data_IF_776234804929
#
_entry.id   IF_776234804929
#
_cell.length_a   1.000
_cell.length_b   1.000
_cell.length_c   1.000
_cell.angle_alpha   90.00
_cell.angle_beta   90.00
_cell.angle_gamma   90.00
#
_symmetry.space_group_name_H-M   'P 1'
#
loop_
_entity.id
_entity.type
_entity.pdbx_description
1 polymer ?
#
# COMPACT_ATOMS: atom_id res chain seq x y z
N UNK A 1 -2.10 23.94 -1.67
CA UNK A 1 -2.97 22.70 -2.05
C UNK A 1 -2.34 21.62 -1.27
N UNK A 2 -2.71 20.86 -0.15
CA UNK A 2 -2.81 19.64 0.42
C UNK A 2 -2.59 18.59 -0.58
N UNK A 3 -1.13 17.69 -0.47
CA UNK A 3 -0.59 16.44 -1.36
C UNK A 3 -0.98 15.49 -0.44
N UNK A 4 -1.54 14.73 -0.71
CA UNK A 4 -1.92 12.94 0.31
C UNK A 4 -1.40 11.90 -0.47
N UNK A 5 -0.45 11.57 0.51
CA UNK A 5 0.61 10.39 0.07
C UNK A 5 0.49 9.08 0.48
N UNK A 6 -0.58 8.31 -0.30
CA UNK A 6 -1.08 6.92 -0.05
C UNK A 6 -0.01 5.61 0.00
N UNK A 7 0.72 4.95 0.52
CA UNK A 7 1.65 4.09 0.22
C UNK A 7 1.18 2.81 0.09
N UNK A 8 1.46 2.11 -0.45
CA UNK A 8 0.97 0.11 -0.43
C UNK A 8 2.34 -0.23 -0.70
N UNK A 9 2.95 -1.25 0.21
CA UNK A 9 3.98 -1.52 0.84
C UNK A 9 3.89 -3.28 1.02
N UNK A 10 4.46 -3.74 0.15
CA UNK A 10 4.98 -5.45 0.55
C UNK A 10 5.49 -5.62 1.54
N UNK A 11 5.31 -6.84 2.16
CA UNK A 11 5.25 -6.94 3.57
C UNK A 11 5.22 -8.77 3.37
N UNK A 12 5.57 -8.94 2.68
CA UNK A 12 5.66 -10.89 1.90
C UNK A 12 7.00 -11.17 2.48
N UNK A 13 7.05 -12.86 2.65
CA UNK A 13 8.45 -13.37 3.10
C UNK A 13 9.42 -12.80 1.71
N UNK A 14 8.83 -12.93 0.39
CA UNK A 14 9.99 -12.68 -0.73
C UNK A 14 10.89 -11.13 -1.04
N UNK A 15 10.18 -10.04 -0.10
CA UNK A 15 11.02 -8.87 0.12
C UNK A 15 11.51 -9.07 1.81
N UNK A 16 11.68 -10.36 2.22
CA UNK A 16 12.40 -10.80 3.70
C UNK A 16 13.64 -9.63 3.53
N UNK A 17 14.48 -10.48 2.76
CA UNK A 17 15.98 -9.65 2.53
C UNK A 17 16.44 -8.63 2.00
N UNK A 18 15.48 -7.62 1.96
CA UNK A 18 15.41 -6.24 1.01
C UNK A 18 14.56 -5.15 2.45
N UNK A 19 13.73 -5.83 2.99
CA UNK A 19 13.01 -5.16 3.63
C UNK A 19 13.35 -4.23 4.79
N UNK A 20 14.80 -4.62 5.83
CA UNK A 20 15.66 -3.92 6.76
C UNK A 20 15.46 -2.53 5.92
N UNK A 21 16.43 -2.66 4.54
CA UNK A 21 16.92 -1.12 3.87
C UNK A 21 15.38 -0.74 3.27
N UNK A 22 14.59 -1.06 3.20
CA UNK A 22 13.25 -0.31 2.59
C UNK A 22 12.38 0.40 3.37
N UNK A 23 12.43 -0.02 4.64
CA UNK A 23 11.87 0.51 6.08
C UNK A 23 13.09 1.32 6.45
N UNK A 24 13.81 1.50 6.60
CA UNK A 24 14.77 2.58 6.72
C UNK A 24 15.06 3.53 5.87
N UNK A 25 15.16 3.22 4.50
CA UNK A 25 15.29 4.19 3.55
C UNK A 25 13.55 5.28 3.30
N UNK A 26 12.46 4.40 3.92
CA UNK A 26 11.02 4.87 3.57
C UNK A 26 10.43 5.63 4.81
N UNK A 27 11.32 5.51 6.19
CA UNK A 27 11.10 5.86 7.33
C UNK A 27 11.66 7.24 7.49
N UNK A 28 12.98 7.73 6.56
CA UNK A 28 13.47 8.75 6.04
C UNK A 28 12.63 9.68 5.23
N UNK A 29 12.16 9.22 3.88
CA UNK A 29 12.35 9.40 2.87
C UNK A 29 10.71 10.34 2.58
N UNK A 30 9.84 9.39 3.48
CA UNK A 30 8.13 9.72 2.66
C UNK A 30 7.47 10.96 3.89
N UNK A 31 6.84 11.60 3.67
CA UNK A 31 6.26 12.46 4.51
C UNK A 31 5.29 11.91 5.41
N UNK A 32 5.49 11.77 6.66
CA UNK A 32 4.68 11.48 7.68
C UNK A 32 3.25 11.80 7.70
N UNK A 33 3.01 13.52 7.72
CA UNK A 33 1.86 14.19 7.57
C UNK A 33 1.58 14.02 6.03
N UNK A 34 -0.51 14.44 6.40
CA UNK A 34 -0.82 14.10 5.51
C UNK A 34 -0.70 12.46 4.21
N UNK A 35 -0.08 11.50 5.11
CA UNK A 35 -0.19 10.57 4.52
C UNK A 35 -0.60 9.00 4.85
N UNK A 36 -1.30 7.84 4.37
CA UNK A 36 -1.90 6.60 4.26
C UNK A 36 -0.76 6.17 4.30
N UNK A 37 -0.53 4.98 5.03
CA UNK A 37 1.13 3.87 4.98
C UNK A 37 -0.40 2.77 5.45
N UNK A 38 -0.34 1.57 4.15
CA UNK A 38 -0.68 0.30 3.87
C UNK A 38 0.75 -0.63 3.94
N UNK A 39 0.70 -1.55 4.56
CA UNK A 39 1.79 -3.23 4.41
C UNK A 39 0.79 -3.97 4.39
N UNK A 40 1.44 -5.04 3.14
CA UNK A 40 0.39 -5.94 2.71
C UNK A 40 1.35 -7.19 2.74
N UNK A 41 0.37 -8.12 3.14
CA UNK A 41 1.34 -9.51 3.49
C UNK A 41 0.16 -10.95 2.92
N UNK A 42 -0.30 -11.18 4.23
CA UNK A 42 -1.75 -12.76 3.80
C UNK A 42 -2.91 -11.35 3.97
N UNK A 43 -2.62 -10.25 4.76
CA UNK A 43 -3.75 -9.12 4.69
C UNK A 43 -3.07 -7.77 4.47
N UNK A 44 -3.92 -7.15 4.69
CA UNK A 44 -3.47 -5.26 4.64
C UNK A 44 -3.36 -5.03 6.07
N UNK A 45 -2.71 -3.81 6.29
CA UNK A 45 -2.65 -3.18 7.41
C UNK A 45 -2.61 -1.47 7.36
N UNK A 46 -3.36 -1.23 8.04
CA UNK A 46 -3.13 0.22 7.61
C UNK A 46 -2.64 0.54 8.79
N UNK A 47 -1.07 1.35 8.72
CA UNK A 47 -0.25 1.88 9.76
C UNK A 47 -1.53 2.95 10.58
N UNK A 48 -1.16 2.88 11.54
CA UNK A 48 -1.94 4.13 12.84
C UNK A 48 -0.34 4.96 13.36
N UNK A 49 -1.19 6.23 13.79
CA UNK A 49 -0.10 7.20 14.42
C UNK A 49 1.34 7.51 13.66
N UNK A 50 2.13 7.29 14.17
CA UNK A 50 3.33 8.10 13.24
C UNK A 50 3.74 7.39 11.85
N UNK A 51 3.67 6.34 11.61
CA UNK A 51 3.42 5.44 9.85
C UNK A 51 4.61 5.94 9.94
N UNK A 52 5.66 4.94 10.74
CA UNK A 52 7.16 4.63 11.12
C UNK A 52 6.66 2.97 10.80
N UNK A 53 7.56 2.51 9.26
CA UNK A 53 7.47 1.63 9.09
C UNK A 53 8.61 0.55 10.18
N UNK A 54 8.07 -0.34 11.25
CA UNK A 54 8.87 -1.04 11.88
C UNK A 54 9.90 -1.78 10.72
N UNK A 55 10.95 -2.17 11.24
CA UNK A 55 12.50 -2.94 11.20
C UNK A 55 12.32 -4.11 10.98
N UNK A 56 11.43 -4.36 11.73
CA UNK A 56 11.15 -6.35 11.98
C UNK A 56 9.96 -6.38 11.10
N UNK A 57 10.07 -7.07 9.89
CA UNK A 57 9.05 -6.91 9.33
C UNK A 57 7.48 -8.55 9.65
N UNK A 58 7.98 -8.81 10.71
CA UNK A 58 6.83 -9.62 11.62
C UNK A 58 6.09 -9.02 12.41
N UNK A 59 5.95 -7.54 12.28
CA UNK A 59 5.13 -6.64 12.80
C UNK A 59 4.00 -6.02 12.07
N UNK A 60 4.87 -5.83 10.50
CA UNK A 60 3.72 -5.68 9.50
C UNK A 60 3.03 -7.53 8.40
N UNK A 61 3.95 -8.72 8.71
CA UNK A 61 3.68 -9.59 7.83
C UNK A 61 4.87 -11.08 7.78
N UNK A 62 5.41 -10.73 6.65
CA UNK A 62 6.40 -11.64 6.21
C UNK A 62 5.82 -13.36 5.58
N UNK A 63 4.01 -13.36 5.43
CA UNK A 63 3.64 -14.27 4.18
C UNK A 63 3.88 -14.24 3.18
N UNK A 64 2.42 -14.88 2.80
CA UNK A 64 2.29 -14.16 1.15
C UNK A 64 2.08 -12.93 1.01
N UNK A 65 2.15 -12.69 -0.24
CA UNK A 65 1.15 -11.19 -1.03
C UNK A 65 -0.22 -11.49 -1.88
N UNK A 66 -1.13 -10.63 -0.63
CA UNK A 66 -2.26 -10.48 -1.59
C UNK A 66 -2.52 -9.07 -2.15
N UNK A 67 -1.62 -9.08 -3.29
CA UNK A 67 -2.01 -7.62 -3.32
C UNK A 67 -3.03 -6.95 -4.34
N UNK A 68 -4.44 -7.50 -4.38
CA UNK A 68 -5.37 -7.24 -4.77
C UNK A 68 -6.25 -6.76 -3.37
N UNK A 69 -5.85 -7.34 -2.02
CA UNK A 69 -6.08 -6.96 -0.76
C UNK A 69 -6.25 -5.40 -0.54
N UNK A 70 -4.67 -5.54 -0.97
CA UNK A 70 -3.56 -4.21 -0.77
C UNK A 70 -5.00 -3.10 -1.27
N UNK A 71 -5.27 -3.15 -2.97
CA UNK A 71 -6.01 -2.08 -3.63
C UNK A 71 -7.04 -2.02 -2.93
N UNK A 72 -7.96 -3.31 -2.69
CA UNK A 72 -9.18 -3.00 -2.03
C UNK A 72 -9.35 -1.95 -0.78
N UNK A 73 -8.21 -2.37 -0.10
CA UNK A 73 -8.15 -1.42 1.38
C UNK A 73 -7.85 0.10 0.99
N UNK A 74 -7.23 0.13 -0.65
CA UNK A 74 -6.84 1.61 -0.52
C UNK A 74 -7.88 2.35 -1.45
N UNK A 75 -8.81 1.41 -1.48
CA UNK A 75 -9.78 2.11 -1.96
C UNK A 75 -11.04 2.21 -1.04
N UNK A 76 -11.09 1.76 -0.03
CA UNK A 76 -11.77 2.05 1.31
C UNK A 76 -11.23 3.35 1.57
N UNK A 77 -9.82 3.38 1.89
CA UNK A 77 -9.46 4.68 2.25
C UNK A 77 -9.47 5.84 1.29
N UNK A 78 -10.00 5.48 0.21
CA UNK A 78 -9.56 6.73 -0.70
C UNK A 78 -11.13 7.32 -0.40
N UNK A 79 -12.87 6.72 0.24
CA UNK A 79 -13.80 7.03 0.68
C UNK A 79 -13.88 8.02 1.29
N UNK A 80 -12.55 8.15 2.30
CA UNK A 80 -12.37 9.49 3.44
C UNK A 80 -11.68 10.26 2.86
N UNK A 81 -10.93 10.66 1.94
CA UNK A 81 -10.57 11.56 1.27
C UNK A 81 -11.19 12.56 0.34
N UNK A 82 -10.66 13.82 0.43
CA UNK A 82 -11.71 14.48 -0.34
C UNK A 82 -11.33 14.57 -1.96
N UNK A 83 -12.57 14.73 -2.92
CA UNK A 83 -11.65 14.61 -4.36
C UNK A 83 -11.10 15.34 -4.77
N UNK A 84 -11.15 17.03 -4.28
CA UNK A 84 -10.23 17.57 -5.02
C UNK A 84 -9.09 17.68 -3.98
N UNK A 85 -8.13 16.91 -3.25
CA UNK A 85 -7.38 16.67 -2.99
C UNK A 85 -6.15 15.79 -3.94
N UNK A 86 -5.35 16.28 -4.16
CA UNK A 86 -4.11 15.34 -4.92
C UNK A 86 -3.91 14.44 -4.97
N UNK A 87 -4.30 13.54 -4.75
CA UNK A 87 -3.28 12.30 -4.53
C UNK A 87 -2.25 11.56 -4.92
N UNK A 88 -1.22 11.04 -4.38
CA UNK A 88 -0.16 9.97 -5.04
C UNK A 88 -0.36 8.61 -4.37
N UNK A 89 -0.98 7.92 -5.14
CA UNK A 89 -0.43 6.60 -4.53
C UNK A 89 1.49 5.65 -5.18
N UNK A 90 1.80 5.32 -3.98
CA UNK A 90 3.17 4.91 -4.50
C UNK A 90 2.96 3.67 -4.10
N UNK A 91 3.35 2.68 -4.84
CA UNK A 91 2.93 0.75 -4.95
C UNK A 91 4.66 0.07 -5.02
N UNK A 92 4.80 -0.27 -3.84
CA UNK A 92 6.15 -1.25 -3.73
C UNK A 92 6.33 -2.38 -3.65
N UNK A 93 6.01 -3.68 -4.17
CA UNK A 93 6.23 -4.77 -4.41
C UNK A 93 7.64 -5.21 -5.12
N UNK A 94 8.04 -6.61 -4.85
CA UNK A 94 8.95 -7.49 -5.99
C UNK A 94 8.11 -7.95 -7.03
N UNK A 95 6.50 -7.87 -7.14
CA UNK A 95 5.76 -8.40 -7.71
C UNK A 95 5.32 -9.52 -7.94
N UNK A 96 6.03 -10.44 -6.68
CA UNK A 96 5.51 -12.19 -6.50
C UNK A 96 4.03 -11.80 -5.78
N UNK A 97 2.87 -12.06 -6.50
CA UNK A 97 1.92 -12.72 -5.30
C UNK A 97 1.44 -13.72 -5.63
N UNK A 98 1.12 -14.39 -4.52
CA UNK A 98 0.96 -15.97 -4.26
C UNK A 98 -0.05 -16.48 -4.70
N UNK A 99 -0.97 -15.53 -6.27
CA UNK A 99 -1.81 -16.23 -7.05
C UNK A 99 -1.83 -15.41 -8.45
N UNK A 100 -0.65 -14.87 -8.74
CA UNK A 100 0.09 -14.29 -9.93
C UNK A 100 -1.20 -14.84 -11.50
N UNK A 101 -1.32 -15.85 -11.46
CA UNK A 101 -1.57 -16.44 -12.82
C UNK A 101 -3.62 -16.16 -12.89
N UNK A 102 -4.25 -15.89 -11.70
CA UNK A 102 -5.59 -15.23 -11.67
C UNK A 102 -5.95 -13.80 -11.27
N UNK A 103 -4.69 -12.82 -10.76
CA UNK A 103 -4.46 -11.79 -10.70
C UNK A 103 -5.20 -10.56 -11.57
N UNK A 104 -5.25 -10.29 -12.61
CA UNK A 104 -6.03 -10.15 -13.39
C UNK A 104 -7.60 -10.32 -13.29
N UNK A 105 -8.24 -11.44 -13.23
CA UNK A 105 -9.61 -11.92 -13.04
C UNK A 105 -10.05 -10.88 -11.35
N UNK A 106 -9.15 -11.42 -10.32
CA UNK A 106 -9.48 -10.91 -9.04
C UNK A 106 -9.28 -9.52 -8.80
N UNK A 107 -8.68 -8.82 -9.85
CA UNK A 107 -8.69 -6.76 -9.59
C UNK A 107 -9.82 -6.80 -10.36
N UNK A 108 -10.44 -7.51 -11.64
CA UNK A 108 -11.67 -7.19 -12.15
C UNK A 108 -13.03 -6.87 -11.15
N UNK A 109 -12.80 -8.35 -10.15
CA UNK A 109 -14.00 -8.60 -9.79
C UNK A 109 -13.99 -8.13 -8.45
N UNK A 110 -13.18 -7.70 -7.73
CA UNK A 110 -12.68 -7.07 -6.54
C UNK A 110 -12.63 -5.53 -6.24
N UNK A 111 -11.94 -5.01 -7.49
CA UNK A 111 -12.01 -3.49 -6.99
C UNK A 111 -13.11 -3.01 -7.98
N UNK A 112 -13.63 -2.07 -7.32
CA UNK A 112 -14.73 -0.68 -8.25
C UNK A 112 -13.98 0.32 -8.82
N UNK A 113 -12.70 0.25 -9.06
CA UNK A 113 -11.98 1.08 -9.37
C UNK A 113 -11.73 2.86 -9.10
N UNK A 114 -11.83 3.58 -9.59
CA UNK A 114 -11.74 5.13 -9.16
C UNK A 114 -12.82 5.87 -9.43
N UNK A 115 -14.32 5.06 -8.55
CA UNK A 115 -15.54 5.75 -9.14
C UNK A 115 -15.78 7.29 -8.60
N UNK A 116 -14.77 7.65 -7.71
CA UNK A 116 -15.04 9.18 -6.88
C UNK A 116 -14.24 9.91 -7.82
N UNK A 117 -13.83 9.77 -9.18
CA UNK A 117 -12.86 10.73 -9.67
C UNK A 117 -11.44 11.52 -8.86
N UNK A 118 -10.97 10.90 -8.42
CA UNK A 118 -9.71 11.02 -7.64
C UNK A 118 -8.70 11.57 -8.76
N UNK A 119 -7.72 12.63 -8.68
CA UNK A 119 -6.76 12.63 -9.34
C UNK A 119 -5.63 12.16 -8.42
N UNK A 120 -5.42 10.78 -9.13
CA UNK A 120 -4.22 9.89 -8.64
C UNK A 120 -3.25 9.83 -9.53
N UNK A 121 -2.25 10.21 -8.89
CA UNK A 121 -0.80 10.18 -9.27
C UNK A 121 -0.79 8.73 -8.85
N UNK A 122 0.32 8.11 -9.96
CA UNK A 122 0.57 6.66 -9.75
C UNK A 122 1.87 6.43 -9.39
N UNK A 123 2.68 6.20 -8.46
CA UNK A 123 4.31 5.57 -8.51
C UNK A 123 4.86 4.57 -8.57
#
# INVERSE_FOLDING_TARGET
>A
MIKQVNQLIDASGSIRNCWQWLANFWSKSIPKDNSIAITFSNYPTVLKGEKVIHQDIQEHGGGGAQIVLAFVEFENQLANISVNQKLTAIFISDGADSMVTTLDRKMKQNLSGNLLNHRINFI
#
